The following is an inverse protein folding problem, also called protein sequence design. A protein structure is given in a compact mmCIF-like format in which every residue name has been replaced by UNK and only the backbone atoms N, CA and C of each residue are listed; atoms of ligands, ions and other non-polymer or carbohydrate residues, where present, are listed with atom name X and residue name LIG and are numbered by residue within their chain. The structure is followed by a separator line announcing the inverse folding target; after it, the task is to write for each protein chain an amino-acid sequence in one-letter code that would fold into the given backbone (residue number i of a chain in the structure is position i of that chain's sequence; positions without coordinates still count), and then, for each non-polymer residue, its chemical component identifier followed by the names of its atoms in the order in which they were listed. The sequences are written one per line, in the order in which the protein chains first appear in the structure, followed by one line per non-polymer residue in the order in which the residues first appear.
data_IF_084911986813
#
_entry.id   IF_084911986813
#
_cell.length_a   1.000
_cell.length_b   1.000
_cell.length_c   1.000
_cell.angle_alpha   90.00
_cell.angle_beta   90.00
_cell.angle_gamma   90.00
#
_symmetry.space_group_name_H-M   'P 1'
#
loop_
_entity.id
_entity.type
_entity.pdbx_description
1 polymer ?
#
# COMPACT_ATOMS: atom_id res chain seq x y z
N UNK A 1 -13.04 -5.29 32.62
CA UNK A 1 -13.12 -4.73 31.55
C UNK A 1 -12.90 -5.06 29.97
N UNK A 2 -13.53 -5.16 28.97
CA UNK A 2 -13.00 -5.61 27.77
C UNK A 2 -13.33 -4.24 26.90
N UNK A 3 -11.77 -4.21 27.08
CA UNK A 3 -11.61 -3.14 26.40
C UNK A 3 -11.70 -2.69 24.89
N UNK A 4 -12.02 -1.68 24.61
CA UNK A 4 -12.36 -0.76 23.48
C UNK A 4 -11.60 -1.10 21.97
N UNK A 5 -10.50 -1.44 22.63
CA UNK A 5 -9.89 -2.18 21.33
C UNK A 5 -9.84 -3.00 20.45
N UNK A 6 -11.11 -3.75 20.52
CA UNK A 6 -11.38 -4.80 19.68
C UNK A 6 -12.77 -4.54 19.11
N UNK A 7 -13.17 -3.38 19.00
CA UNK A 7 -14.22 -2.80 17.94
C UNK A 7 -13.97 -2.07 16.60
N UNK A 8 -14.27 -2.70 15.48
CA UNK A 8 -13.14 -2.26 14.26
C UNK A 8 -14.42 -1.02 13.76
N UNK A 9 -14.00 0.22 13.57
CA UNK A 9 -14.73 1.26 13.05
C UNK A 9 -15.35 0.55 11.61
N UNK A 10 -16.74 1.32 11.07
CA UNK A 10 -17.45 0.98 10.14
C UNK A 10 -16.74 1.79 8.84
N UNK A 11 -15.99 0.85 7.67
CA UNK A 11 -15.44 1.68 6.87
C UNK A 11 -16.06 2.32 6.38
N UNK A 12 -16.18 3.06 5.05
CA UNK A 12 -16.27 4.45 4.24
C UNK A 12 -14.82 4.92 3.64
N UNK A 13 -15.54 5.37 2.25
CA UNK A 13 -14.71 5.73 0.98
C UNK A 13 -14.38 4.98 0.75
N UNK A 14 -14.26 3.64 0.17
CA UNK A 14 -13.73 2.74 -0.42
C UNK A 14 -14.51 2.82 -2.03
N UNK A 15 -13.23 2.98 -2.50
CA UNK A 15 -13.25 3.75 -4.06
C UNK A 15 -12.68 2.55 -4.94
N UNK A 16 -13.25 1.92 -5.84
CA UNK A 16 -12.51 1.34 -7.21
C UNK A 16 -12.17 1.92 -8.43
N UNK A 17 -10.83 1.97 -8.78
CA UNK A 17 -10.49 2.51 -10.34
C UNK A 17 -10.81 1.58 -11.68
N UNK A 18 -10.54 2.31 -13.04
CA UNK A 18 -11.33 1.78 -13.92
C UNK A 18 -9.66 0.86 -13.90
N UNK A 19 -8.66 1.17 -13.51
CA UNK A 19 -7.19 0.65 -13.24
C UNK A 19 -6.79 -0.71 -12.49
N UNK A 20 -8.60 -1.01 -11.95
CA UNK A 20 -8.23 -2.06 -11.15
C UNK A 20 -7.95 -2.07 -9.62
N UNK A 21 -7.46 -0.98 -9.35
CA UNK A 21 -7.21 -1.02 -7.89
C UNK A 21 -8.36 -0.47 -6.82
N UNK A 22 -8.61 -1.00 -5.72
CA UNK A 22 -9.27 -0.23 -4.62
C UNK A 22 -8.46 -0.15 -3.62
N UNK A 23 -9.13 0.90 -3.03
CA UNK A 23 -8.51 2.11 -1.84
C UNK A 23 -9.17 2.26 -1.05
N UNK A 24 -9.02 2.37 0.41
CA UNK A 24 -9.74 3.18 1.60
C UNK A 24 -8.72 3.85 2.30
N UNK A 25 -9.70 4.42 3.43
CA UNK A 25 -9.19 5.17 4.38
C UNK A 25 -8.59 4.04 5.52
N UNK A 26 -7.22 3.96 6.11
CA UNK A 26 -6.48 3.06 7.05
C UNK A 26 -7.09 3.20 8.22
N UNK A 27 -7.72 1.82 8.68
CA UNK A 27 -8.53 1.99 9.90
C UNK A 27 -7.31 1.59 11.38
N UNK A 28 -6.89 2.54 12.37
CA UNK A 28 -5.33 2.29 13.32
C UNK A 28 -5.76 1.01 14.45
N UNK A 29 -6.60 0.29 14.27
CA UNK A 29 -6.74 -0.93 14.62
C UNK A 29 -6.87 -2.15 13.71
N UNK A 30 -6.50 -2.44 12.74
CA UNK A 30 -6.81 -3.03 11.37
C UNK A 30 -5.41 -2.97 11.02
N UNK A 31 -5.13 -4.68 11.28
CA UNK A 31 -3.94 -5.38 11.32
C UNK A 31 -4.05 -5.67 9.36
N UNK A 32 -4.82 -6.12 8.88
CA UNK A 32 -5.31 -6.23 7.30
C UNK A 32 -6.69 -5.87 7.24
N UNK A 33 -6.83 -6.57 5.83
CA UNK A 33 -8.19 -6.43 5.22
C UNK A 33 -8.52 -7.34 4.25
N UNK A 34 -9.66 -7.75 4.33
CA UNK A 34 -10.16 -8.57 2.92
C UNK A 34 -10.89 -7.89 2.22
N UNK A 35 -10.81 -8.08 0.77
CA UNK A 35 -11.66 -7.70 -0.01
C UNK A 35 -12.04 -9.32 -1.21
N UNK A 36 -13.02 -8.22 -1.31
CA UNK A 36 -14.06 -9.33 -2.52
C UNK A 36 -14.50 -8.91 -3.59
N UNK A 37 -14.35 -9.41 -4.74
CA UNK A 37 -14.27 -8.91 -6.18
C UNK A 37 -16.15 -9.17 -6.61
N UNK A 38 -16.57 -8.64 -6.90
CA UNK A 38 -17.96 -8.93 -7.67
C UNK A 38 -18.11 -8.39 -9.11
N UNK A 39 -18.80 -9.10 -9.58
CA UNK A 39 -18.61 -8.94 -11.14
C UNK A 39 -19.99 -8.83 -11.62
N UNK A 40 -21.12 -8.40 -11.83
CA UNK A 40 -22.09 -8.15 -12.20
C UNK A 40 -23.32 -8.93 -11.04
N UNK A 41 -22.63 -8.40 -9.63
CA UNK A 41 -23.33 -8.69 -8.55
C UNK A 41 -22.79 -10.03 -7.98
N UNK A 42 -21.74 -10.51 -8.82
CA UNK A 42 -21.51 -12.49 -8.36
C UNK A 42 -20.22 -12.11 -7.73
N UNK A 43 -19.71 -12.82 -6.70
CA UNK A 43 -18.40 -12.78 -6.61
C UNK A 43 -17.69 -13.60 -7.29
N UNK A 44 -16.29 -13.14 -7.48
CA UNK A 44 -15.52 -13.25 -8.46
C UNK A 44 -14.45 -13.93 -7.86
N UNK A 45 -13.74 -15.11 -7.56
CA UNK A 45 -12.37 -16.39 -7.05
C UNK A 45 -12.86 -15.62 -5.31
N UNK A 46 -11.80 -16.31 -4.70
CA UNK A 46 -11.63 -16.30 -3.22
C UNK A 46 -11.14 -14.77 -2.66
N UNK A 47 -11.50 -14.16 -1.76
CA UNK A 47 -11.17 -12.90 -1.31
C UNK A 47 -9.29 -12.85 -1.65
N UNK A 48 -8.90 -11.72 -1.78
CA UNK A 48 -7.65 -11.22 -1.45
C UNK A 48 -7.73 -10.71 0.03
N UNK A 49 -6.41 -10.66 0.07
CA UNK A 49 -5.84 -9.79 1.71
C UNK A 49 -4.91 -9.38 1.50
N UNK A 50 -4.93 -8.15 2.40
CA UNK A 50 -3.54 -7.15 2.19
C UNK A 50 -3.22 -6.71 3.61
N UNK A 51 -2.22 -6.56 4.00
CA UNK A 51 -2.22 -5.34 4.88
C UNK A 51 -2.20 -3.70 4.92
N UNK A 52 -1.92 -3.45 3.71
CA UNK A 52 -2.23 -1.94 3.41
C UNK A 52 -3.91 -1.55 3.32
N UNK A 53 -4.20 -0.09 3.02
CA UNK A 53 -5.30 0.16 2.84
C UNK A 53 -5.48 0.33 1.22
N UNK A 54 -4.51 -1.00 0.55
CA UNK A 54 -5.14 -0.78 -0.95
C UNK A 54 -4.71 -2.07 -1.62
N UNK A 55 -5.33 -2.39 -2.71
CA UNK A 55 -5.42 -3.73 -3.48
C UNK A 55 -5.35 -3.60 -4.68
N UNK A 56 -4.44 -4.48 -5.63
CA UNK A 56 -4.92 -4.69 -6.87
C UNK A 56 -5.88 -5.97 -7.21
N UNK A 57 -7.06 -5.69 -7.72
CA UNK A 57 -7.99 -6.80 -8.49
C UNK A 57 -7.88 -7.18 -9.70
N UNK A 58 -7.35 -6.72 -10.88
CA UNK A 58 -6.64 -6.95 -12.16
C UNK A 58 -6.89 -8.19 -12.37
N UNK A 59 -6.14 -9.17 -11.37
CA UNK A 59 -6.05 -10.83 -11.46
C UNK A 59 -7.93 -11.05 -11.62
N UNK A 60 -8.88 -10.47 -10.66
CA UNK A 60 -10.09 -10.60 -11.18
C UNK A 60 -11.29 -10.23 -11.24
N UNK A 61 -10.19 -9.38 -12.44
CA UNK A 61 -11.45 -8.32 -13.49
C UNK A 61 -10.82 -8.54 -14.68
N UNK A 62 -11.01 -9.66 -15.35
CA UNK A 62 -10.01 -10.21 -16.56
C UNK A 62 -11.11 -10.99 -17.52
N UNK A 63 -12.30 -10.41 -16.89
CA UNK A 63 -13.56 -10.58 -18.34
C UNK A 63 -14.24 -9.15 -18.48
N UNK A 64 -14.03 -8.69 -20.29
CA UNK A 64 -14.46 -7.44 -20.74
C UNK A 64 -16.26 -7.55 -20.70
N UNK A 65 -16.14 -5.94 -20.68
CA UNK A 65 -17.38 -5.28 -20.76
C UNK A 65 -18.62 -5.45 -19.95
N UNK A 66 -18.05 -5.55 -18.33
CA UNK A 66 -18.41 -6.07 -17.20
C UNK A 66 -18.54 -4.68 -16.32
N UNK A 67 -19.41 -4.60 -15.29
CA UNK A 67 -19.63 -3.62 -14.58
C UNK A 67 -18.77 -4.73 -13.14
N UNK A 68 -17.59 -3.97 -12.16
CA UNK A 68 -17.51 -4.22 -11.03
C UNK A 68 -17.68 -3.76 -9.76
N UNK A 69 -17.58 -4.28 -8.72
CA UNK A 69 -17.06 -3.27 -7.52
C UNK A 69 -16.47 -4.71 -6.38
N UNK A 70 -15.91 -3.71 -5.26
CA UNK A 70 -15.58 -4.21 -4.90
C UNK A 70 -15.98 -4.36 -3.12
N UNK A 71 -16.16 -5.41 -2.20
CA UNK A 71 -16.61 -5.35 -0.63
C UNK A 71 -14.94 -5.39 0.13
N UNK A 72 -14.80 -4.28 0.94
CA UNK A 72 -14.07 -4.27 1.83
C UNK A 72 -14.09 -4.50 3.05
N UNK A 73 -13.65 -5.21 4.16
CA UNK A 73 -14.09 -5.11 5.51
C UNK A 73 -12.54 -5.52 6.20
N UNK A 74 -11.81 -4.89 7.08
CA UNK A 74 -10.79 -4.64 8.26
C UNK A 74 -10.72 -5.94 8.87
N UNK A 75 -9.64 -6.71 9.26
CA UNK A 75 -9.43 -7.52 10.04
C UNK A 75 -8.78 -6.83 10.99
N UNK A 76 -8.82 -7.02 12.59
CA UNK A 76 -8.21 -6.75 13.66
C UNK A 76 -6.63 -7.11 13.88
N UNK A 77 -5.84 -6.23 14.42
CA UNK A 77 -4.19 -6.13 13.95
C UNK A 77 -4.46 -7.25 15.20
N UNK A 78 -4.98 -7.37 16.54
CA UNK A 78 -4.53 -8.01 17.56
C UNK A 78 -5.42 -8.97 17.80
N UNK A 79 -6.73 -9.50 17.10
CA UNK A 79 -7.14 -10.60 17.29
C UNK A 79 -7.74 -10.76 15.92
N UNK A 80 -7.00 -11.56 14.55
CA UNK A 80 -7.53 -11.81 13.78
C UNK A 80 -8.57 -12.57 13.32
N UNK A 81 -9.80 -13.13 14.17
CA UNK A 81 -10.78 -13.34 14.49
C UNK A 81 -12.08 -12.65 14.45
N UNK A 82 -11.61 -10.86 14.95
CA UNK A 82 -12.57 -10.17 15.00
C UNK A 82 -12.45 -9.65 13.69
N UNK A 83 -13.75 -9.15 13.15
CA UNK A 83 -13.48 -8.94 11.62
C UNK A 83 -15.01 -7.46 11.31
N UNK A 84 -14.33 -6.67 10.98
CA UNK A 84 -15.66 -5.49 10.60
C UNK A 84 -16.52 -6.24 9.56
N UNK A 85 -17.85 -5.53 9.17
CA UNK A 85 -18.69 -4.99 8.44
C UNK A 85 -18.20 -5.43 6.93
N UNK A 86 -18.59 -5.97 6.14
CA UNK A 86 -18.31 -6.00 4.95
C UNK A 86 -18.85 -4.41 3.83
N UNK A 87 -18.25 -3.64 3.60
CA UNK A 87 -18.63 -2.05 3.06
C UNK A 87 -18.18 -1.96 1.43
N UNK A 88 -19.00 -1.52 0.55
CA UNK A 88 -19.12 -1.60 -0.76
C UNK A 88 -18.24 -0.16 -1.38
N UNK A 89 -17.41 -0.40 -2.23
CA UNK A 89 -17.16 0.53 -3.81
C UNK A 89 -18.09 1.10 -4.50
N UNK A 90 -17.71 2.03 -5.23
CA UNK A 90 -18.31 2.45 -6.57
C UNK A 90 -18.24 1.29 -6.92
N UNK A 91 -19.03 1.52 -8.48
CA UNK A 91 -19.19 0.97 -9.52
C UNK A 91 -18.10 0.58 -10.55
N UNK A 92 -17.39 0.21 -11.39
CA UNK A 92 -16.93 0.29 -12.41
C UNK A 92 -17.12 -0.61 -13.53
N UNK A 93 -16.84 0.06 -14.67
CA UNK A 93 -17.07 -0.76 -15.87
C UNK A 93 -15.83 -0.71 -16.50
N UNK A 94 -15.66 -2.12 -17.08
CA UNK A 94 -13.95 -2.50 -17.34
C UNK A 94 -14.05 -2.86 -18.82
N UNK A 95 -13.67 -1.95 -19.68
CA UNK A 95 -13.92 -2.12 -21.10
C UNK A 95 -12.99 -3.53 -21.80
N UNK A 96 -12.95 -3.96 -22.88
CA UNK A 96 -12.43 -4.93 -23.32
C UNK A 96 -10.40 -3.99 -23.30
N UNK A 97 -10.61 -2.89 -23.91
CA UNK A 97 -9.26 -2.54 -23.87
C UNK A 97 -8.23 -2.53 -22.37
N UNK A 98 -9.24 -1.81 -21.32
CA UNK A 98 -8.82 -2.05 -20.18
C UNK A 98 -8.21 -3.64 -19.58
N UNK A 99 -9.03 -4.91 -19.86
CA UNK A 99 -8.41 -6.30 -20.09
C UNK A 99 -7.48 -6.36 -20.51
N UNK A 100 -6.90 -5.99 -21.78
CA UNK A 100 -6.10 -6.21 -22.63
C UNK A 100 -4.60 -5.42 -21.81
N UNK A 101 -5.32 -4.05 -21.59
CA UNK A 101 -3.72 -3.55 -20.54
C UNK A 101 -3.56 -4.40 -19.40
N UNK A 102 -4.50 -5.02 -18.73
CA UNK A 102 -4.19 -5.85 -17.13
C UNK A 102 -3.78 -7.07 -17.84
N UNK A 103 -3.99 -7.60 -18.63
CA UNK A 103 -3.14 -8.60 -19.47
C UNK A 103 -1.84 -8.58 -19.80
N UNK A 104 -1.29 -7.22 -20.06
CA UNK A 104 -0.12 -6.84 -19.85
C UNK A 104 0.69 -6.37 -19.25
N UNK A 105 0.56 -6.27 -18.03
CA UNK A 105 0.73 -5.43 -16.92
C UNK A 105 1.43 -6.75 -16.43
N UNK A 106 2.92 -6.67 -16.25
CA UNK A 106 3.60 -7.96 -15.16
C UNK A 106 3.20 -8.20 -13.84
N UNK A 107 2.17 -6.78 -13.53
CA UNK A 107 1.98 -6.57 -11.59
C UNK A 107 0.42 -6.91 -11.59
N UNK A 108 -0.04 -7.35 -12.80
CA UNK A 108 -1.55 -7.65 -12.69
C UNK A 108 -1.98 -8.89 -11.80
N UNK A 109 -1.51 -9.95 -11.49
CA UNK A 109 -0.93 -11.03 -10.39
C UNK A 109 -0.78 -10.64 -8.92
N UNK A 110 -0.15 -9.55 -8.64
CA UNK A 110 0.30 -8.88 -7.69
C UNK A 110 -0.28 -8.48 -6.88
N UNK A 111 -1.73 -9.07 -5.99
CA UNK A 111 -2.44 -8.44 -5.16
C UNK A 111 -1.76 -7.52 -3.80
N UNK A 112 -0.65 -7.27 -3.40
CA UNK A 112 -0.18 -6.27 -2.51
C UNK A 112 0.69 -5.17 -3.56
N UNK A 113 0.72 -5.22 -4.78
CA UNK A 113 1.50 -3.89 -5.50
C UNK A 113 0.54 -2.89 -5.40
N UNK A 114 -1.12 -2.75 -5.25
CA UNK A 114 -2.09 -1.59 -4.88
C UNK A 114 -1.01 -0.52 -4.18
N UNK A 115 0.05 -1.15 -3.10
CA UNK A 115 0.59 0.11 -2.50
C UNK A 115 1.50 0.85 -2.91
N UNK A 116 0.77 1.88 -3.91
CA UNK A 116 2.07 2.51 -4.56
C UNK A 116 3.05 1.77 -5.81
N UNK A 117 3.25 1.04 -5.80
CA UNK A 117 4.47 0.24 -6.39
C UNK A 117 4.40 0.45 -7.98
N UNK A 118 3.47 0.27 -8.55
CA UNK A 118 3.49 0.83 -10.50
C UNK A 118 3.78 1.87 -10.70
N UNK A 119 4.11 2.68 -9.54
CA UNK A 119 5.28 3.93 -10.24
C UNK A 119 6.51 4.03 -10.36
N UNK A 120 7.23 5.14 -10.93
CA UNK A 120 8.04 5.18 -11.77
C UNK A 120 8.92 6.04 -10.39
N UNK A 121 10.72 5.67 -10.30
CA UNK A 121 11.58 6.37 -10.17
C UNK A 121 11.74 7.65 -11.29
N UNK A 122 11.78 8.60 -10.65
CA UNK A 122 12.19 9.75 -11.73
C UNK A 122 13.29 10.87 -10.80
N UNK A 123 14.42 11.00 -11.90
CA UNK A 123 15.44 12.07 -11.33
C UNK A 123 15.09 13.18 -12.00
N UNK A 124 15.43 14.28 -11.02
CA UNK A 124 15.45 15.68 -11.69
C UNK A 124 16.91 16.24 -12.18
N UNK A 125 16.22 17.06 -12.39
CA UNK A 125 18.53 17.66 -13.25
C UNK A 125 19.00 18.35 -12.05
N UNK A 126 18.95 18.17 -10.99
CA UNK A 126 19.46 18.50 -10.04
C UNK A 126 19.89 17.35 -9.58
N UNK A 127 19.92 16.35 -9.82
CA UNK A 127 20.35 15.20 -9.48
C UNK A 127 19.14 14.24 -8.33
N UNK A 128 18.08 15.26 -7.26
CA UNK A 128 17.44 14.61 -6.81
C UNK A 128 16.60 13.32 -7.44
N UNK A 129 16.11 12.55 -6.77
CA UNK A 129 15.14 11.41 -6.79
C UNK A 129 13.92 11.61 -5.93
N UNK A 130 13.05 11.30 -7.00
CA UNK A 130 11.49 11.02 -6.39
C UNK A 130 10.58 9.62 -7.11
N UNK A 131 9.64 9.63 -6.12
CA UNK A 131 9.14 8.62 -6.62
C UNK A 131 7.47 9.21 -7.43
N UNK A 132 7.48 8.94 -8.44
CA UNK A 132 5.91 8.60 -8.99
C UNK A 132 5.07 7.60 -9.41
N UNK A 133 3.72 7.89 -8.06
CA UNK A 133 2.98 6.61 -7.93
C UNK A 133 1.85 6.77 -10.05
N UNK A 134 1.57 5.63 -9.82
CA UNK A 134 1.03 5.32 -10.63
C UNK A 134 -0.25 6.08 -11.36
N UNK A 135 -0.80 6.42 -10.20
CA UNK A 135 -2.03 7.94 -10.06
C UNK A 135 -1.62 8.95 -10.18
N UNK A 136 -0.38 8.92 -10.24
CA UNK A 136 0.24 10.56 -11.16
C UNK A 136 0.51 11.36 -9.50
N UNK A 137 0.79 10.45 -8.26
CA UNK A 137 1.00 11.11 -6.71
C UNK A 137 2.13 10.59 -6.43
N UNK A 138 2.58 11.55 -5.44
CA UNK A 138 4.13 11.11 -5.15
C UNK A 138 4.00 11.25 -3.30
N UNK A 139 4.59 10.27 -2.63
CA UNK A 139 4.81 10.73 -1.33
C UNK A 139 5.81 12.14 -0.61
N UNK A 140 5.01 12.17 0.20
CA UNK A 140 6.10 13.41 0.81
C UNK A 140 5.71 13.72 2.24
N UNK A 141 6.49 14.04 2.94
CA UNK A 141 7.25 13.76 4.48
C UNK A 141 6.27 12.68 5.31
N UNK A 142 7.19 11.57 4.70
CA UNK A 142 7.04 9.97 4.95
C UNK A 142 7.28 8.95 4.83
N UNK A 143 7.74 8.12 5.18
CA UNK A 143 8.16 6.51 4.77
C UNK A 143 7.23 6.05 3.70
N UNK A 144 7.68 5.53 2.63
CA UNK A 144 7.07 4.54 1.73
C UNK A 144 7.90 2.90 1.08
N UNK A 145 7.35 1.92 1.52
CA UNK A 145 7.70 0.38 0.73
C UNK A 145 7.75 0.45 -0.57
N UNK A 146 8.80 0.69 -0.96
CA UNK A 146 9.15 0.39 -2.05
C UNK A 146 9.57 -1.13 -2.74
N UNK A 147 9.44 -1.85 -3.68
CA UNK A 147 9.93 -2.92 -4.08
C UNK A 147 10.95 -3.64 -3.01
N UNK A 148 10.37 -4.08 -1.63
CA UNK A 148 10.50 -4.56 -0.23
C UNK A 148 11.68 -3.88 0.32
N UNK A 149 11.90 -2.50 0.21
CA UNK A 149 12.41 -1.65 0.68
C UNK A 149 12.06 -0.21 1.34
N UNK A 150 12.48 0.42 2.53
CA UNK A 150 11.54 1.50 2.84
C UNK A 150 12.83 2.52 2.46
N UNK A 151 11.81 3.90 1.90
CA UNK A 151 12.34 5.20 1.92
C UNK A 151 12.12 6.28 2.63
N UNK A 152 12.64 6.89 2.56
CA UNK A 152 11.60 8.55 2.92
C UNK A 152 11.70 9.58 2.29
N UNK A 153 10.96 10.35 2.17
CA UNK A 153 10.64 11.21 1.54
C UNK A 153 10.33 12.47 1.83
N UNK A 154 11.00 13.55 1.62
CA UNK A 154 10.60 15.10 2.47
C UNK A 154 9.05 15.74 2.10
N UNK A 155 9.21 16.69 2.85
CA UNK A 155 7.98 17.33 2.63
C UNK A 155 7.96 17.69 1.40
N UNK A 156 8.82 17.87 0.51
CA UNK A 156 8.99 18.52 -1.11
C UNK A 156 8.38 16.81 -2.12
N UNK A 157 8.74 15.83 -1.51
CA UNK A 157 8.23 14.55 -2.03
C UNK A 157 9.73 14.16 -2.58
N UNK A 158 11.09 14.68 -2.40
CA UNK A 158 12.66 14.25 -2.72
C UNK A 158 13.08 13.31 -1.92
N UNK A 159 13.58 12.17 -2.41
CA UNK A 159 13.97 10.60 -1.73
C UNK A 159 14.82 11.38 -0.28
N UNK A 160 14.89 10.94 0.16
CA UNK A 160 16.07 11.09 1.45
C UNK A 160 17.37 10.58 1.36
N UNK A 161 18.31 10.49 1.56
CA UNK A 161 19.68 9.63 2.32
C UNK A 161 20.54 10.45 3.71
N UNK A 162 21.21 9.26 4.16
CA UNK A 162 21.58 9.79 5.28
C UNK A 162 20.69 9.56 6.69
N UNK A 163 20.98 10.34 7.40
CA UNK A 163 20.23 9.99 9.28
C UNK A 163 18.77 10.59 8.95
N UNK A 164 17.74 9.97 9.51
CA UNK A 164 16.09 10.74 9.27
C UNK A 164 15.84 11.00 10.80
N UNK A 165 15.22 11.57 11.30
CA UNK A 165 14.71 11.91 12.82
C UNK A 165 13.44 12.08 12.39
N UNK A 166 12.04 10.60 12.64
CA UNK A 166 10.77 10.27 12.61
C UNK A 166 10.27 9.81 13.89
N UNK A 167 9.58 10.78 14.23
CA UNK A 167 8.49 9.92 15.67
C UNK A 167 9.50 9.82 16.79
N UNK A 168 10.35 10.70 17.11
CA UNK A 168 11.68 10.74 18.40
C UNK A 168 12.02 9.14 18.06
N UNK A 169 12.44 8.74 17.17
CA UNK A 169 13.52 7.98 16.58
C UNK A 169 14.01 8.08 15.13
N UNK A 170 15.54 7.88 15.32
CA UNK A 170 16.51 8.21 14.14
C UNK A 170 16.92 6.77 13.44
N UNK A 171 16.60 6.80 12.14
CA UNK A 171 17.18 6.14 11.04
C UNK A 171 18.17 6.23 10.08
N UNK A 172 19.27 4.97 9.49
CA UNK A 172 19.96 5.84 8.66
C UNK A 172 19.15 5.23 7.09
N UNK A 173 19.09 5.79 5.75
CA UNK A 173 18.86 5.63 4.59
C UNK A 173 20.67 5.78 3.73
N UNK A 174 20.73 4.63 2.98
CA UNK A 174 21.84 4.07 2.31
C UNK A 174 22.40 5.35 0.89
N UNK A 175 23.08 5.49 0.68
CA UNK A 175 23.55 6.47 -0.49
C UNK A 175 22.17 6.42 -2.06
N UNK A 176 21.51 4.82 -1.81
CA UNK A 176 20.44 4.49 -2.81
C UNK A 176 19.56 4.90 -2.44
N UNK A 177 19.38 5.90 -1.05
CA UNK A 177 17.86 5.87 -0.11
C UNK A 177 17.23 5.02 0.99
N UNK A 178 17.52 3.70 0.66
CA UNK A 178 16.85 2.65 1.28
C UNK A 178 17.15 2.68 2.82
N UNK A 179 16.70 2.40 3.71
CA UNK A 179 16.16 2.06 4.97
C UNK A 179 17.30 0.90 5.26
N UNK A 180 18.63 1.16 6.02
CA UNK A 180 19.52 -0.18 6.64
C UNK A 180 18.29 -0.85 8.00
N UNK A 181 18.81 -1.69 8.02
CA UNK A 181 18.55 -2.53 9.15
C UNK A 181 19.26 -3.64 9.64
N UNK A 182 19.20 -3.96 11.09
CA UNK A 182 20.00 -4.78 11.34
C UNK A 182 21.38 -5.06 11.20
N UNK A 183 22.09 -3.73 10.80
CA UNK A 183 23.26 -3.38 10.42
C UNK A 183 24.38 -2.44 11.30
N UNK A 184 25.61 -2.08 10.95
CA UNK A 184 26.03 -0.71 11.45
C UNK A 184 25.73 0.10 9.98
N UNK A 185 25.60 1.35 10.53
CA UNK A 185 25.77 2.76 9.22
C UNK A 185 27.10 2.47 8.95
N UNK A 186 27.43 3.60 7.46
CA UNK A 186 28.71 4.06 7.62
C UNK A 186 29.78 4.54 8.87
N UNK A 187 28.74 5.24 9.59
CA UNK A 187 29.56 6.11 10.35
C UNK A 187 29.71 5.65 11.95
N UNK A 188 29.21 3.97 11.93
CA UNK A 188 29.90 3.24 12.76
C UNK A 188 28.47 3.28 13.98
N UNK A 189 27.39 3.62 13.46
CA UNK A 189 26.39 3.33 14.48
C UNK A 189 25.33 1.77 14.25
N UNK A 190 24.63 1.34 15.16
CA UNK A 190 24.12 0.23 14.95
C UNK A 190 22.31 0.63 14.68
N UNK A 191 21.63 0.01 13.77
CA UNK A 191 20.38 0.17 13.75
C UNK A 191 19.70 -1.10 14.05
N UNK A 192 18.52 -1.13 14.20
CA UNK A 192 18.04 -2.66 14.39
C UNK A 192 17.44 -2.95 13.46
N UNK A 193 16.21 -4.21 13.44
CA UNK A 193 15.29 -4.61 12.57
C UNK A 193 14.29 -3.63 12.16
N UNK A 194 13.95 -2.77 13.18
CA UNK A 194 13.35 -2.07 12.64
C UNK A 194 13.71 -0.97 12.16
N UNK A 195 15.06 -0.78 11.85
CA UNK A 195 15.68 0.16 11.38
C UNK A 195 16.01 1.12 12.04
N UNK A 196 15.38 1.50 13.40
CA UNK A 196 15.82 2.48 14.45
C UNK A 196 17.11 2.34 14.78
N UNK A 197 17.80 3.29 15.13
CA UNK A 197 19.32 3.42 15.88
C UNK A 197 18.97 2.82 17.06
N UNK A 198 20.21 2.39 17.49
CA UNK A 198 20.25 1.66 18.80
C UNK A 198 21.18 2.15 19.64
N UNK A 199 20.79 3.14 20.76
CA UNK A 199 21.66 3.50 21.79
C UNK A 199 22.60 2.47 22.67
N UNK A 200 23.88 2.70 22.47
CA UNK A 200 24.51 1.62 23.17
C UNK A 200 25.10 2.17 24.32
#
# INVERSE_FOLDING_TARGET
MPSLQNSLKSMEGITLSDNGIATWPAISTAGSYEVRVYREGKIVGTALTTDTNSVNCRVRMMKPNENYMVKVRAVNKYDNTVKGEWTESNTVYISGDKVAEFKTDPNASNVNTASGTTGKWKQETDKRWWYCRADGTYPANQWEELGGKWYFFDENGYMKTGWIDWNGKSYYCSENGDMLTDCMTPDNYLVGADGAWIAQ
#
